data_IF_544980339494
#
_entry.id   IF_544980339494
#
_cell.length_a   1.000
_cell.length_b   1.000
_cell.length_c   1.000
_cell.angle_alpha   90.00
_cell.angle_beta   90.00
_cell.angle_gamma   90.00
#
_symmetry.space_group_name_H-M   'P 1'
#
loop_
_entity.id
_entity.type
_entity.pdbx_description
1 polymer ?
#
# COMPACT_ATOMS: atom_id res chain seq x y z
N UNK A 1 -12.09 -8.22 -27.11
CA UNK A 1 -12.09 -8.74 -25.96
C UNK A 1 -13.05 -9.83 -26.10
N UNK A 2 -12.80 -10.74 -24.57
CA UNK A 2 -13.21 -11.86 -24.69
C UNK A 2 -14.91 -11.96 -24.21
N UNK A 3 -15.56 -12.05 -25.27
CA UNK A 3 -16.68 -12.33 -25.40
C UNK A 3 -17.33 -13.29 -24.44
N UNK A 4 -16.88 -14.35 -23.54
CA UNK A 4 -17.66 -14.71 -22.82
C UNK A 4 -17.34 -14.93 -21.23
N UNK A 5 -17.10 -13.36 -20.83
CA UNK A 5 -16.82 -12.74 -19.73
C UNK A 5 -18.51 -13.19 -19.20
N UNK A 6 -18.20 -13.45 -17.54
CA UNK A 6 -19.37 -13.59 -16.40
C UNK A 6 -19.12 -12.60 -15.52
N UNK A 7 -19.85 -12.39 -14.68
CA UNK A 7 -20.43 -11.64 -13.69
C UNK A 7 -19.43 -11.63 -12.69
N UNK A 8 -18.11 -11.05 -12.22
CA UNK A 8 -17.56 -10.95 -10.78
C UNK A 8 -18.06 -10.88 -9.33
N UNK A 9 -18.01 -12.24 -8.50
CA UNK A 9 -18.52 -11.91 -7.11
C UNK A 9 -17.78 -11.45 -6.29
N UNK A 10 -17.65 -10.68 -5.18
CA UNK A 10 -16.99 -10.47 -4.08
C UNK A 10 -17.66 -11.14 -3.06
N UNK A 11 -17.23 -11.63 -2.09
CA UNK A 11 -17.96 -11.97 -0.93
C UNK A 11 -16.94 -11.47 0.17
N UNK A 12 -17.60 -10.34 1.25
CA UNK A 12 -17.11 -9.71 2.42
C UNK A 12 -17.30 -10.32 4.01
N UNK A 13 -16.44 -10.21 4.97
CA UNK A 13 -16.88 -10.12 6.10
C UNK A 13 -15.46 -9.99 6.90
N UNK A 14 -16.44 -8.76 7.52
CA UNK A 14 -15.83 -7.45 8.62
C UNK A 14 -15.82 -7.73 10.10
N UNK A 15 -14.65 -7.53 10.38
CA UNK A 15 -14.73 -7.42 12.26
C UNK A 15 -14.20 -6.25 12.32
N UNK A 16 -14.53 -5.26 13.18
CA UNK A 16 -14.20 -3.64 13.65
C UNK A 16 -14.36 -3.43 14.79
N UNK A 17 -13.45 -3.73 16.20
CA UNK A 17 -13.31 -3.47 17.45
C UNK A 17 -12.33 -2.39 17.77
N UNK A 18 -13.11 -1.17 18.33
CA UNK A 18 -12.66 -0.22 18.88
C UNK A 18 -12.85 -0.32 20.82
N UNK A 19 -11.75 0.25 21.71
CA UNK A 19 -11.78 0.21 22.61
C UNK A 19 -11.35 1.54 22.81
N UNK A 20 -11.85 2.52 24.05
CA UNK A 20 -11.20 3.70 25.09
C UNK A 20 -10.95 2.93 26.10
N UNK A 21 -9.32 3.70 27.06
CA UNK A 21 -9.29 3.30 27.95
C UNK A 21 -9.14 4.39 28.53
N UNK A 22 -10.17 4.69 29.56
CA UNK A 22 -10.13 6.30 30.04
C UNK A 22 -10.31 7.28 28.94
N UNK A 23 -10.05 8.59 29.45
CA UNK A 23 -10.00 9.20 28.17
C UNK A 23 -8.44 9.21 27.07
N UNK A 24 -7.50 8.38 27.24
CA UNK A 24 -6.59 9.36 26.86
C UNK A 24 -5.82 8.07 25.81
N UNK A 25 -6.56 6.94 25.96
CA UNK A 25 -5.93 5.60 24.99
C UNK A 25 -7.01 5.16 24.60
N UNK A 26 -6.90 5.06 23.00
CA UNK A 26 -7.68 3.87 22.35
C UNK A 26 -6.85 3.26 21.48
N UNK A 27 -7.44 1.86 21.48
CA UNK A 27 -7.23 0.78 20.87
C UNK A 27 -8.52 0.29 19.78
N UNK A 28 -7.76 -0.15 18.46
CA UNK A 28 -8.79 -0.63 17.55
C UNK A 28 -7.88 -1.40 16.50
N UNK A 29 -8.79 -2.61 16.61
CA UNK A 29 -8.33 -3.95 15.38
C UNK A 29 -9.67 -4.14 14.79
N UNK A 30 -9.23 -4.20 13.52
CA UNK A 30 -10.14 -4.18 12.01
C UNK A 30 -9.37 -5.75 11.25
N UNK A 31 -10.89 -6.82 11.25
CA UNK A 31 -9.97 -7.91 10.73
C UNK A 31 -11.22 -8.47 9.05
N UNK A 32 -10.55 -8.56 8.18
CA UNK A 32 -11.10 -8.34 7.66
C UNK A 32 -10.66 -9.82 6.24
N UNK A 33 -11.68 -10.64 5.74
CA UNK A 33 -11.57 -11.56 4.78
C UNK A 33 -12.58 -11.22 3.19
N UNK A 34 -12.06 -11.04 2.34
CA UNK A 34 -12.85 -11.14 0.96
C UNK A 34 -12.62 -12.27 0.00
N UNK A 35 -13.23 -12.97 -0.05
CA UNK A 35 -13.52 -13.60 -1.68
C UNK A 35 -14.18 -13.36 -2.66
N UNK A 36 -13.36 -13.56 -3.73
CA UNK A 36 -13.28 -13.17 -5.07
C UNK A 36 -13.95 -14.55 -5.97
N UNK A 37 -15.05 -14.45 -6.26
CA UNK A 37 -15.17 -16.02 -7.15
C UNK A 37 -15.56 -15.50 -8.62
N UNK A 38 -15.18 -16.17 -9.42
CA UNK A 38 -15.48 -15.60 -11.28
C UNK A 38 -14.23 -14.17 -11.25
N UNK A 39 -13.19 -14.33 -10.39
CA UNK A 39 -11.99 -12.97 -10.35
C UNK A 39 -11.58 -12.75 -12.06
N UNK A 40 -11.52 -11.06 -12.41
CA UNK A 40 -11.16 -10.72 -13.89
C UNK A 40 -9.92 -10.70 -13.45
N UNK A 41 -8.85 -11.62 -14.13
CA UNK A 41 -7.79 -11.29 -14.08
C UNK A 41 -6.56 -11.53 -16.00
N UNK A 42 -5.81 -10.97 -15.87
CA UNK A 42 -5.88 -11.22 -17.38
C UNK A 42 -4.49 -12.22 -17.50
N UNK A 43 -4.91 -13.23 -18.71
CA UNK A 43 -3.95 -14.21 -18.91
C UNK A 43 -4.15 -14.27 -20.76
N UNK A 44 -3.08 -15.35 -20.08
CA UNK A 44 -2.57 -16.01 -22.03
C UNK A 44 -3.64 -16.51 -22.63
N UNK A 45 -3.95 -16.22 -23.89
CA UNK A 45 -5.41 -15.66 -24.73
C UNK A 45 -4.77 -16.22 -26.36
N UNK A 46 -5.82 -16.74 -27.19
CA UNK A 46 -5.33 -16.41 -28.12
C UNK A 46 -6.57 -15.74 -29.40
N UNK A 47 -5.36 -15.58 -30.08
CA UNK A 47 -6.26 -14.68 -31.24
C UNK A 47 -6.35 -15.17 -32.12
N UNK A 48 -7.28 -15.46 -32.83
CA UNK A 48 -7.66 -16.40 -34.32
C UNK A 48 -6.79 -17.95 -34.54
N UNK A 49 -6.42 -18.42 -32.81
CA UNK A 49 -5.32 -19.34 -32.93
C UNK A 49 -3.89 -19.63 -32.42
N UNK A 50 -4.00 -18.02 -32.71
CA UNK A 50 -2.45 -17.38 -32.59
C UNK A 50 -2.45 -17.15 -30.92
N UNK A 51 -1.33 -18.03 -30.02
CA UNK A 51 -0.78 -17.35 -28.76
C UNK A 51 0.12 -15.84 -28.44
N UNK A 52 0.61 -15.51 -29.84
CA UNK A 52 1.62 -14.47 -30.30
C UNK A 52 0.94 -13.79 -31.67
N UNK A 53 0.97 -12.84 -31.88
CA UNK A 53 0.86 -11.76 -32.97
C UNK A 53 2.38 -10.72 -32.92
N UNK A 54 2.48 -10.31 -34.30
CA UNK A 54 3.10 -9.44 -34.80
C UNK A 54 2.11 -7.68 -34.31
N UNK A 55 2.56 -7.15 -33.48
CA UNK A 55 2.19 -5.60 -32.79
C UNK A 55 3.08 -4.98 -32.98
N UNK A 56 2.74 -3.84 -33.85
CA UNK A 56 3.92 -2.64 -33.44
C UNK A 56 5.37 -2.66 -33.94
N UNK A 57 5.42 -3.92 -34.93
CA UNK A 57 6.75 -4.84 -35.56
C UNK A 57 7.18 -5.96 -34.64
N UNK A 58 6.88 -5.87 -33.35
CA UNK A 58 7.50 -6.89 -32.20
C UNK A 58 6.44 -7.70 -32.28
N UNK A 59 6.97 -9.22 -31.86
CA UNK A 59 6.09 -10.63 -31.34
C UNK A 59 5.81 -10.35 -30.03
N UNK A 60 5.04 -10.17 -29.70
CA UNK A 60 3.66 -9.72 -28.91
C UNK A 60 2.98 -11.03 -28.36
N UNK A 61 2.89 -11.88 -27.02
CA UNK A 61 2.44 -12.41 -26.50
C UNK A 61 0.62 -11.96 -26.55
N UNK A 62 -0.43 -12.58 -26.52
CA UNK A 62 -1.82 -12.16 -26.89
C UNK A 62 -2.26 -12.92 -25.47
N UNK A 63 -2.67 -11.67 -24.73
CA UNK A 63 -3.42 -11.83 -23.44
C UNK A 63 -4.89 -10.95 -23.31
N UNK A 64 -5.68 -12.03 -22.52
CA UNK A 64 -7.10 -11.14 -22.74
C UNK A 64 -7.57 -11.16 -21.07
N UNK A 65 -8.77 -10.62 -21.11
CA UNK A 65 -9.22 -10.58 -19.40
C UNK A 65 -10.36 -11.98 -19.29
N UNK A 66 -9.98 -12.53 -18.38
CA UNK A 66 -10.78 -14.06 -18.51
C UNK A 66 -11.52 -14.15 -17.06
N UNK A 67 -12.36 -14.30 -16.63
CA UNK A 67 -12.90 -15.03 -15.21
C UNK A 67 -11.88 -16.61 -15.15
N UNK A 68 -11.00 -15.86 -13.63
CA UNK A 68 -10.20 -16.71 -12.49
C UNK A 68 -10.68 -17.81 -11.96
N UNK A 69 -10.51 -18.83 -11.64
CA UNK A 69 -11.15 -19.82 -10.53
C UNK A 69 -11.98 -19.02 -9.27
N UNK A 70 -11.16 -18.68 -8.64
CA UNK A 70 -10.96 -17.61 -7.30
C UNK A 70 -9.75 -16.93 -7.28
N UNK A 71 -9.79 -15.77 -6.13
CA UNK A 71 -9.01 -15.00 -5.30
C UNK A 71 -9.21 -14.83 -3.86
N UNK A 72 -8.61 -14.73 -3.06
CA UNK A 72 -8.85 -14.37 -1.64
C UNK A 72 -8.10 -13.45 -0.81
N UNK A 73 -8.14 -12.59 -0.23
CA UNK A 73 -7.90 -11.25 0.47
C UNK A 73 -8.41 -11.05 1.82
N UNK A 74 -6.81 -11.37 2.85
CA UNK A 74 -7.29 -11.52 4.49
C UNK A 74 -6.38 -10.29 5.13
N UNK A 75 -6.98 -9.91 5.91
CA UNK A 75 -5.86 -8.65 6.76
C UNK A 75 -6.29 -8.34 7.85
N UNK A 76 -5.36 -7.52 8.55
CA UNK A 76 -5.39 -7.43 10.15
C UNK A 76 -4.84 -5.87 9.91
N UNK A 77 -5.74 -4.90 10.32
CA UNK A 77 -4.87 -3.58 10.90
C UNK A 77 -5.63 -2.89 11.99
N UNK A 78 -4.44 -2.71 12.76
CA UNK A 78 -4.30 -2.26 14.54
C UNK A 78 -3.56 -1.06 14.37
N UNK A 79 -5.00 -0.17 15.35
CA UNK A 79 -4.21 1.01 15.86
C UNK A 79 -4.58 1.52 17.12
N UNK A 80 -3.48 1.75 17.73
CA UNK A 80 -3.34 2.45 19.44
C UNK A 80 -3.11 3.98 18.81
N UNK A 81 -3.82 4.34 19.96
CA UNK A 81 -3.51 6.07 19.96
C UNK A 81 -3.48 6.70 21.35
N UNK A 82 -2.63 7.23 21.82
CA UNK A 82 -2.51 8.05 23.45
C UNK A 82 -1.95 9.17 23.34
N UNK A 83 -3.03 10.06 23.97
CA UNK A 83 -3.25 11.47 24.21
C UNK A 83 -2.67 11.88 26.14
N UNK A 84 -1.86 12.68 25.55
CA UNK A 84 -1.00 12.62 27.31
C UNK A 84 -1.78 14.44 27.74
N UNK A 85 -2.34 14.55 28.70
CA UNK A 85 -2.83 16.38 29.25
C UNK A 85 -1.90 17.19 28.47
N UNK A 86 -0.41 17.01 28.84
CA UNK A 86 0.70 18.04 27.97
C UNK A 86 0.49 18.06 27.01
N UNK A 87 -0.17 17.94 26.18
CA UNK A 87 -0.15 18.62 24.76
C UNK A 87 0.28 17.22 23.69
N UNK A 88 1.20 15.98 24.34
CA UNK A 88 1.76 15.23 23.68
C UNK A 88 0.72 14.32 23.32
N UNK A 89 0.81 13.25 21.88
CA UNK A 89 0.43 12.32 21.57
C UNK A 89 1.45 11.31 21.02
N UNK A 90 0.86 10.24 21.23
CA UNK A 90 1.69 9.06 20.34
C UNK A 90 0.25 8.24 19.34
N UNK A 91 0.55 8.42 17.82
CA UNK A 91 -0.25 6.72 17.29
C UNK A 91 0.29 5.84 16.64
N UNK A 92 -0.26 4.73 16.48
CA UNK A 92 0.69 3.80 15.56
C UNK A 92 -0.65 3.18 14.57
N UNK A 93 -0.29 3.35 13.80
CA UNK A 93 -1.37 2.15 12.81
C UNK A 93 -0.66 0.93 11.84
N UNK A 94 -1.08 0.26 11.77
CA UNK A 94 -0.47 -1.23 11.27
C UNK A 94 -1.21 -1.83 10.50
N UNK A 95 -0.73 -2.16 9.12
CA UNK A 95 -1.59 -3.09 8.26
C UNK A 95 -0.89 -4.44 8.35
N UNK A 96 -1.46 -5.39 8.12
CA UNK A 96 -0.60 -6.64 7.51
C UNK A 96 -2.17 -7.38 6.77
N UNK A 97 -1.38 -7.82 5.49
CA UNK A 97 -2.33 -8.19 4.61
C UNK A 97 -2.23 -9.61 3.95
N UNK A 98 -2.37 -10.49 3.45
CA UNK A 98 -2.54 -11.68 2.55
C UNK A 98 -3.29 -11.37 1.51
N UNK A 99 -2.80 -11.97 0.10
CA UNK A 99 -3.44 -12.24 -0.78
C UNK A 99 -3.06 -13.50 -1.37
N UNK A 100 -3.79 -14.76 -2.38
CA UNK A 100 -3.71 -15.69 -2.92
C UNK A 100 -4.47 -15.49 -4.25
N UNK A 101 -4.47 -15.70 -5.56
CA UNK A 101 -5.34 -16.28 -6.48
C UNK A 101 -4.69 -17.44 -7.13
N UNK A 102 -5.98 -18.29 -7.38
CA UNK A 102 -5.73 -19.72 -8.13
C UNK A 102 -5.16 -19.58 -9.77
N UNK A 103 -4.32 -19.51 -10.17
CA UNK A 103 -3.78 -20.09 -11.29
C UNK A 103 -4.49 -21.17 -12.13
N UNK A 104 -3.71 -20.99 -13.45
CA UNK A 104 -4.67 -21.88 -14.32
C UNK A 104 -4.64 -23.13 -14.52
N UNK A 105 -3.32 -23.34 -13.71
CA UNK A 105 -2.91 -25.26 -13.24
C UNK A 105 -3.63 -25.21 -11.99
N UNK A 106 -4.28 -24.77 -11.85
CA UNK A 106 -4.84 -25.22 -10.42
C UNK A 106 -3.62 -24.56 -9.22
N UNK A 107 -2.90 -24.14 -8.99
CA UNK A 107 -1.76 -23.48 -8.61
C UNK A 107 -1.74 -22.14 -7.58
N UNK A 108 -1.78 -21.90 -6.70
CA UNK A 108 -1.78 -21.11 -6.04
C UNK A 108 -0.60 -19.46 -6.04
N UNK A 109 -0.93 -18.74 -6.43
CA UNK A 109 0.07 -17.14 -6.51
C UNK A 109 -0.43 -16.33 -5.30
N UNK A 110 0.79 -15.67 -4.74
CA UNK A 110 0.44 -14.11 -4.47
C UNK A 110 -0.50 -13.42 -4.96
N UNK A 111 -1.46 -12.77 -4.60
CA UNK A 111 -1.71 -11.70 -5.28
C UNK A 111 -1.25 -10.27 -5.78
N UNK A 112 -1.01 -9.68 -6.74
CA UNK A 112 0.06 -9.17 -6.63
C UNK A 112 -0.32 -7.79 -6.25
N UNK A 113 -1.71 -6.58 -6.01
CA UNK A 113 -1.44 -5.79 -5.18
C UNK A 113 -1.73 -6.39 -3.79
N UNK A 114 -1.56 -7.52 -2.73
CA UNK A 114 -1.21 -7.35 -1.23
C UNK A 114 -0.16 -7.03 -0.96
N UNK A 115 -0.15 -5.52 -0.74
CA UNK A 115 0.53 -4.84 0.04
C UNK A 115 1.17 -5.40 1.02
N UNK A 116 2.75 -5.65 1.12
CA UNK A 116 3.63 -6.04 2.41
C UNK A 116 2.97 -5.45 3.40
N UNK A 117 3.55 -6.04 4.59
CA UNK A 117 3.21 -5.22 6.40
C UNK A 117 3.89 -3.69 6.02
N UNK A 118 2.71 -3.07 6.74
CA UNK A 118 3.59 -1.45 6.60
C UNK A 118 2.42 -0.87 8.09
N UNK A 119 2.89 0.18 7.61
CA UNK A 119 2.16 0.91 9.08
C UNK A 119 2.86 2.85 8.69
N UNK A 120 2.13 3.24 9.94
CA UNK A 120 2.51 4.55 10.43
C UNK A 120 3.01 4.84 11.91
N UNK A 121 3.87 5.59 12.57
CA UNK A 121 4.05 5.51 13.42
C UNK A 121 4.36 7.44 13.88
N UNK A 122 3.48 7.71 14.67
CA UNK A 122 3.39 9.27 14.80
C UNK A 122 3.65 9.75 16.10
N UNK A 123 4.67 10.75 16.75
CA UNK A 123 4.92 11.52 17.59
C UNK A 123 4.34 12.81 17.37
N UNK A 124 3.97 13.49 18.44
CA UNK A 124 3.18 14.55 18.31
C UNK A 124 3.44 15.41 19.62
N UNK A 125 3.33 17.10 19.65
CA UNK A 125 3.06 17.95 20.73
C UNK A 125 2.33 18.55 20.24
N UNK A 126 1.17 19.35 20.50
CA UNK A 126 0.42 20.58 20.56
C UNK A 126 -0.21 21.35 21.70
N UNK A 127 -0.16 22.53 21.19
CA UNK A 127 -0.44 23.66 22.42
C UNK A 127 -1.28 24.27 21.67
N UNK A 128 -1.59 25.72 22.31
CA UNK A 128 -2.51 26.75 21.54
C UNK A 128 -2.36 27.34 20.38
N UNK A 129 -0.63 27.63 19.99
CA UNK A 129 -0.41 28.24 18.73
C UNK A 129 0.39 27.01 18.12
N UNK A 130 0.63 26.39 18.46
CA UNK A 130 1.85 25.18 17.77
C UNK A 130 1.29 23.53 18.20
N UNK A 131 1.51 22.98 16.93
CA UNK A 131 1.09 21.29 16.57
C UNK A 131 2.57 20.80 15.69
N UNK A 132 3.28 20.13 16.57
CA UNK A 132 4.67 19.13 15.88
C UNK A 132 4.47 18.08 15.78
N UNK A 133 4.93 17.52 14.71
CA UNK A 133 4.31 16.15 14.59
C UNK A 133 5.77 15.61 13.45
N UNK A 134 6.17 14.21 14.09
CA UNK A 134 7.60 13.61 13.60
C UNK A 134 6.63 12.02 13.30
N UNK A 135 6.75 11.62 11.98
CA UNK A 135 6.00 10.40 11.99
C UNK A 135 7.14 9.59 11.21
N UNK A 136 7.46 8.26 11.17
CA UNK A 136 7.84 7.07 10.54
C UNK A 136 6.37 6.71 9.78
N UNK A 137 6.92 6.52 8.43
CA UNK A 137 5.83 5.43 7.49
C UNK A 137 6.96 4.46 6.87
N UNK A 138 6.83 2.92 6.85
CA UNK A 138 7.55 2.17 6.44
C UNK A 138 6.93 0.74 5.75
N UNK A 139 7.10 0.23 4.72
CA UNK A 139 6.86 -1.08 4.25
C UNK A 139 7.80 -1.93 4.91
N UNK A 140 7.15 -3.13 4.45
CA UNK A 140 8.34 -4.56 4.88
C UNK A 140 8.71 -4.98 3.37
N UNK A 141 9.51 -5.81 3.37
CA UNK A 141 9.82 -5.81 2.27
C UNK A 141 8.84 -7.42 1.58
N UNK A 142 9.22 -7.36 0.45
CA UNK A 142 8.37 -8.94 -0.69
C UNK A 142 9.60 -9.79 -0.73
N UNK A 143 9.75 -10.70 -0.43
CA UNK A 143 10.55 -11.68 -1.35
C UNK A 143 10.30 -12.52 -2.86
N UNK A 144 11.07 -12.86 -3.34
CA UNK A 144 11.23 -13.11 -4.54
C UNK A 144 10.01 -14.72 -4.56
N UNK A 145 9.96 -15.01 -3.65
CA UNK A 145 9.06 -16.52 -3.35
C UNK A 145 7.86 -16.02 -3.06
N UNK A 146 7.66 -14.55 -2.47
CA UNK A 146 6.52 -13.94 -2.02
C UNK A 146 6.04 -12.89 -3.09
N UNK A 147 6.31 -12.37 -4.43
CA UNK A 147 5.86 -12.31 -5.63
C UNK A 147 4.54 -12.83 -6.06
N UNK A 148 4.13 -12.27 -6.56
CA UNK A 148 3.13 -12.76 -7.99
C UNK A 148 3.90 -13.26 -8.92
N UNK A 149 3.22 -14.59 -9.71
CA UNK A 149 4.13 -14.83 -10.93
C UNK A 149 4.38 -13.77 -11.86
N UNK A 150 3.27 -13.15 -12.03
CA UNK A 150 3.17 -11.78 -12.92
C UNK A 150 4.09 -10.63 -12.76
N UNK A 151 4.75 -10.67 -11.46
CA UNK A 151 5.39 -9.64 -10.97
C UNK A 151 7.24 -10.26 -11.21
N UNK A 152 7.28 -11.79 -11.47
CA UNK A 152 8.54 -12.47 -11.06
C UNK A 152 9.70 -11.61 -12.57
N UNK A 153 8.80 -11.49 -13.83
CA UNK A 153 9.25 -11.46 -14.66
C UNK A 153 9.75 -9.19 -14.85
N UNK A 154 9.30 -8.82 -14.01
CA UNK A 154 9.35 -6.82 -14.06
C UNK A 154 10.57 -6.96 -13.46
N UNK A 155 11.54 -7.48 -13.91
CA UNK A 155 12.87 -7.13 -13.20
C UNK A 155 13.34 -5.44 -13.11
N UNK A 156 12.15 -4.42 -14.58
CA UNK A 156 12.80 -3.41 -14.27
C UNK A 156 12.13 -2.64 -13.29
N UNK A 157 11.34 -2.89 -12.68
CA UNK A 157 10.54 -2.20 -11.12
C UNK A 157 11.25 -2.69 -9.90
N UNK A 158 12.01 -4.03 -9.55
CA UNK A 158 12.01 -4.29 -8.71
C UNK A 158 13.65 -4.16 -8.66
N UNK A 159 14.27 -4.46 -7.02
CA UNK A 159 15.92 -4.59 -7.15
C UNK A 159 15.89 -6.22 -7.40
N UNK A 160 17.43 -6.36 -7.31
CA UNK A 160 18.21 -7.97 -7.88
C UNK A 160 18.70 -8.51 -6.81
N UNK A 161 18.35 -9.17 -6.01
CA UNK A 161 19.09 -10.25 -4.99
C UNK A 161 20.15 -10.44 -5.38
N UNK A 162 21.41 -11.15 -4.41
CA UNK A 162 22.38 -11.99 -4.89
C UNK A 162 22.23 -13.46 -5.72
N UNK A 163 20.99 -14.09 -5.83
CA UNK A 163 20.80 -15.14 -6.77
C UNK A 163 20.33 -14.40 -8.20
N UNK A 164 20.11 -13.46 -8.62
CA UNK A 164 19.82 -12.89 -9.63
C UNK A 164 18.42 -12.58 -9.31
N UNK A 165 17.46 -12.98 -8.71
CA UNK A 165 15.85 -12.83 -8.19
C UNK A 165 15.24 -11.50 -8.14
N UNK A 166 14.52 -10.95 -8.55
CA UNK A 166 13.64 -9.74 -8.17
C UNK A 166 12.93 -9.69 -7.36
N UNK A 167 12.84 -8.85 -6.07
CA UNK A 167 12.62 -8.55 -4.94
C UNK A 167 11.99 -7.09 -4.75
N UNK A 168 10.84 -6.87 -3.74
CA UNK A 168 10.58 -5.53 -3.30
C UNK A 168 11.70 -5.09 -2.67
N UNK A 169 12.51 -3.87 -1.84
CA UNK A 169 13.36 -3.74 -0.96
C UNK A 169 12.29 -3.54 0.28
N UNK A 170 12.35 -3.60 1.66
CA UNK A 170 11.56 -2.63 2.52
C UNK A 170 12.32 -1.42 2.43
N UNK A 171 11.21 -0.36 3.20
CA UNK A 171 11.57 1.02 3.25
C UNK A 171 11.56 1.54 4.10
N UNK A 172 11.77 2.75 4.48
CA UNK A 172 10.91 3.53 5.80
C UNK A 172 11.62 5.11 5.41
N UNK A 173 10.67 5.71 5.57
CA UNK A 173 11.08 7.44 5.86
C UNK A 173 10.47 8.34 7.15
N UNK A 174 11.07 9.16 7.39
CA UNK A 174 10.96 9.77 8.60
C UNK A 174 10.96 11.23 8.01
N UNK A 175 9.58 12.10 8.52
CA UNK A 175 8.75 13.19 8.69
C UNK A 175 8.91 13.96 9.72
N UNK A 176 8.74 15.36 9.23
CA UNK A 176 8.47 16.20 10.45
C UNK A 176 7.49 16.73 9.90
N UNK A 177 6.17 17.62 10.26
CA UNK A 177 5.67 18.30 9.98
C UNK A 177 5.05 19.39 11.50
N UNK A 178 4.91 20.52 10.73
CA UNK A 178 4.76 21.75 11.74
C UNK A 178 3.76 22.60 11.65
N UNK A 179 2.73 23.20 12.51
CA UNK A 179 1.62 24.18 11.64
C UNK A 179 1.59 25.07 12.82
N UNK A 180 2.25 26.48 12.82
CA UNK A 180 2.13 27.44 13.71
C UNK A 180 1.05 28.43 13.22
N UNK A 181 0.13 28.65 14.64
CA UNK A 181 -1.18 30.06 14.59
C UNK A 181 -0.41 31.38 14.63
N UNK A 182 0.02 31.89 13.62
CA UNK A 182 0.64 33.26 13.45
C UNK A 182 -0.28 34.50 14.51
N UNK A 183 -2.06 34.10 13.89
CA UNK A 183 -2.67 34.77 15.06
C UNK A 183 -4.18 34.21 14.26
N UNK A 184 -5.24 34.65 14.78
CA UNK A 184 -6.66 34.26 14.27
C UNK A 184 -6.61 33.58 12.79
N UNK A 185 -6.03 35.15 12.09
CA UNK A 185 -6.26 34.80 10.67
C UNK A 185 -5.35 34.07 10.01
N UNK A 186 -4.14 34.10 10.59
CA UNK A 186 -3.01 33.09 9.94
C UNK A 186 -2.93 32.18 10.25
N UNK A 187 -2.03 31.25 9.54
CA UNK A 187 -1.98 30.03 10.16
C UNK A 187 -0.70 29.32 9.15
N UNK A 188 0.49 29.36 9.61
CA UNK A 188 1.81 28.76 8.71
C UNK A 188 2.36 27.26 8.92
N UNK A 189 2.23 26.06 7.80
CA UNK A 189 2.49 24.83 7.91
C UNK A 189 3.86 24.77 7.37
N UNK A 190 4.89 23.87 7.84
CA UNK A 190 5.99 23.83 7.30
C UNK A 190 6.70 22.10 7.74
N UNK A 191 6.58 21.49 6.41
CA UNK A 191 7.08 20.50 6.42
C UNK A 191 8.24 19.99 5.73
N UNK A 192 9.12 18.44 6.53
CA UNK A 192 10.31 17.94 6.01
C UNK A 192 9.90 16.57 5.64
N UNK A 193 9.79 16.60 4.14
CA UNK A 193 9.48 14.83 4.26
C UNK A 193 10.96 14.29 3.75
N UNK A 194 10.30 12.95 3.95
CA UNK A 194 11.84 11.87 3.73
C UNK A 194 13.06 12.48 4.35
N UNK A 195 13.43 13.15 5.69
CA UNK A 195 14.54 13.32 6.11
C UNK A 195 15.85 12.53 5.66
N UNK A 196 15.65 11.58 5.62
CA UNK A 196 16.92 10.17 5.64
C UNK A 196 17.40 10.18 4.18
N UNK A 197 16.16 10.75 3.02
CA UNK A 197 16.43 10.83 1.43
C UNK A 197 16.49 9.51 0.98
N UNK A 198 15.56 8.52 1.73
CA UNK A 198 15.58 7.40 1.11
C UNK A 198 14.99 7.11 -0.40
N UNK A 199 15.79 6.47 -1.18
CA UNK A 199 15.10 6.11 -2.31
C UNK A 199 14.54 5.03 -2.73
N UNK A 200 13.30 4.95 -2.60
CA UNK A 200 12.21 3.88 -2.56
C UNK A 200 10.91 3.52 -3.39
N UNK A 201 10.83 2.82 -3.45
CA UNK A 201 9.35 1.92 -4.31
C UNK A 201 8.40 1.85 -3.59
N UNK A 202 6.94 2.19 -3.77
CA UNK A 202 6.15 1.36 -3.48
C UNK A 202 5.62 0.24 -3.88
N UNK A 203 5.40 -0.96 -3.22
CA UNK A 203 5.51 -2.18 -3.83
C UNK A 203 4.57 -2.15 -5.04
N UNK A 204 4.76 -3.08 -6.11
CA UNK A 204 3.90 -3.01 -7.83
C UNK A 204 4.13 -1.92 -8.32
N UNK A 205 5.32 -0.80 -7.76
CA UNK A 205 4.98 0.56 -8.77
C UNK A 205 6.33 0.56 -8.91
N UNK A 206 6.46 1.08 -10.38
CA UNK A 206 7.52 1.07 -11.01
C UNK A 206 7.52 2.86 -10.87
N UNK A 207 7.13 3.65 -10.39
CA UNK A 207 7.46 4.74 -9.97
C UNK A 207 8.05 5.37 -8.55
N UNK A 208 9.73 5.84 -8.70
CA UNK A 208 10.42 5.58 -7.21
C UNK A 208 9.57 6.93 -6.93
N UNK A 209 9.42 7.00 -5.17
CA UNK A 209 8.81 8.13 -4.33
C UNK A 209 10.08 9.51 -3.90
N UNK A 210 9.52 10.43 -4.56
CA UNK A 210 10.39 11.63 -3.72
C UNK A 210 11.28 11.21 -2.87
N UNK A 211 12.45 11.93 -3.49
CA UNK A 211 13.49 12.03 -1.97
C UNK A 211 13.20 13.16 -0.78
N UNK A 212 13.91 13.63 -0.38
CA UNK A 212 13.77 14.83 0.41
C UNK A 212 13.28 16.21 -0.22
N UNK A 213 12.13 16.43 0.79
CA UNK A 213 11.06 17.56 0.16
C UNK A 213 10.90 18.14 1.30
N UNK A 214 10.75 19.42 0.80
CA UNK A 214 9.88 20.95 1.69
C UNK A 214 8.87 21.35 1.73
N UNK A 215 7.72 21.16 2.07
CA UNK A 215 6.85 21.92 2.08
C UNK A 215 6.38 23.28 2.80
N UNK A 216 6.15 24.38 2.53
CA UNK A 216 6.11 25.39 3.37
C UNK A 216 4.28 26.17 2.51
N UNK A 217 3.60 26.11 3.33
CA UNK A 217 1.97 26.84 3.51
C UNK A 217 1.62 27.89 4.21
N UNK A 218 1.09 29.20 3.73
CA UNK A 218 0.43 29.68 4.75
C UNK A 218 -1.13 29.57 3.92
N UNK A 219 -1.94 29.87 5.06
CA UNK A 219 -3.59 29.81 5.26
C UNK A 219 -3.58 31.13 5.73
N UNK A 220 -4.62 31.85 4.95
CA UNK A 220 -5.43 33.33 5.44
C UNK A 220 -6.85 32.59 5.48
N UNK A 221 -7.83 33.05 6.47
CA UNK A 221 -9.19 33.44 7.01
C UNK A 221 -9.31 34.60 7.35
N UNK A 222 -10.54 34.66 6.39
CA UNK A 222 -10.92 36.26 6.98
C UNK A 222 -12.08 36.17 7.02
#
# INVERSE_FOLDING_TARGET
>A
PNPNLEAEYAYNVDLNVAKLFGKNVKVDVSTYYTLLDNALVRRDFTLNGASEIVYDGELSQVQAIQNAAKANVYGVQAGVEVKIPSGFRFSTDLNFQKGEEELDNGDKSPSRHAAPFFGVSRVGYANSKLDLEVNLQFSDEVAYEDLAEEEKGKKEIYAIDGNGNPYSPSWYTLNLKSMYKLNENFTLTAGLENITDQRYRPYSSGIVAPGKNFVLALRAKF
#
